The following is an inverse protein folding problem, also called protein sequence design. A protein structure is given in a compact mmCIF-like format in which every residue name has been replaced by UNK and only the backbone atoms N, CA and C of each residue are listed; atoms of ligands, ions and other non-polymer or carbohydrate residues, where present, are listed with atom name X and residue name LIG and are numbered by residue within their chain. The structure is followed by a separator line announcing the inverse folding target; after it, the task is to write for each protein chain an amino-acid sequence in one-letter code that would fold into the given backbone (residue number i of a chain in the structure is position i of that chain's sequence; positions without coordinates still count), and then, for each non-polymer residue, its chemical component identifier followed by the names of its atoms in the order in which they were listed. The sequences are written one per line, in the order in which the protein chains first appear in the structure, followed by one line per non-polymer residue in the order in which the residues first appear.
data_IF_655574296736
#
_entry.id   IF_655574296736
#
_cell.length_a   1.000
_cell.length_b   1.000
_cell.length_c   1.000
_cell.angle_alpha   90.00
_cell.angle_beta   90.00
_cell.angle_gamma   90.00
#
_symmetry.space_group_name_H-M   'P 1'
#
loop_
_entity.id
_entity.type
_entity.pdbx_description
1 polymer ?
#
# COMPACT_ATOMS: atom_id res chain seq x y z
N UNK A 1 9.07 17.67 24.15
CA UNK A 1 9.37 16.13 24.24
C UNK A 1 7.82 15.93 23.22
N UNK A 2 8.02 15.42 21.90
CA UNK A 2 7.46 15.90 21.12
C UNK A 2 6.67 14.15 20.67
N UNK A 3 5.49 13.78 21.37
CA UNK A 3 4.90 13.03 20.85
C UNK A 3 4.45 12.89 19.45
N UNK A 4 4.83 11.31 18.82
CA UNK A 4 4.85 10.86 17.69
C UNK A 4 2.63 10.61 17.86
N UNK A 5 2.09 11.50 17.58
CA UNK A 5 0.76 11.14 17.37
C UNK A 5 0.02 10.55 15.62
N UNK A 6 0.59 9.21 15.15
CA UNK A 6 -0.54 9.46 14.09
C UNK A 6 -1.44 8.54 14.34
N UNK A 7 -2.45 8.99 13.45
CA UNK A 7 -4.34 8.71 13.60
C UNK A 7 -5.07 9.81 14.15
N UNK A 8 -5.14 10.43 14.15
CA UNK A 8 -6.76 11.02 13.83
C UNK A 8 -7.32 12.22 13.32
N UNK A 9 -7.73 12.30 12.43
CA UNK A 9 -8.77 13.75 11.97
C UNK A 9 -8.94 14.93 12.66
N UNK A 10 -9.02 15.82 11.52
CA UNK A 10 -9.02 17.16 11.66
C UNK A 10 -9.68 17.85 11.05
N UNK A 11 -11.12 18.25 10.22
CA UNK A 11 -12.00 19.34 9.40
C UNK A 11 -11.48 20.51 9.58
N UNK A 12 -11.38 21.30 8.42
CA UNK A 12 -11.30 22.66 8.50
C UNK A 12 -11.81 23.46 7.43
N UNK A 13 -12.60 24.11 7.36
CA UNK A 13 -13.21 25.12 6.09
C UNK A 13 -12.56 25.36 5.06
N UNK A 14 -12.97 25.66 4.04
CA UNK A 14 -12.99 26.50 3.08
C UNK A 14 -12.26 28.35 2.77
N UNK A 15 -11.83 28.56 2.30
CA UNK A 15 -12.16 29.87 1.34
C UNK A 15 -11.88 30.09 -0.27
N UNK A 16 -12.42 30.55 -0.75
CA UNK A 16 -12.75 30.74 -2.39
C UNK A 16 -11.89 31.98 -2.54
N UNK A 17 -11.14 32.09 -3.56
CA UNK A 17 -10.68 33.74 -4.55
C UNK A 17 -10.74 33.41 -5.81
N UNK A 18 -11.82 34.10 -6.88
CA UNK A 18 -11.74 34.50 -8.04
C UNK A 18 -10.57 35.16 -8.14
N UNK A 19 -9.93 35.89 -9.57
CA UNK A 19 -10.18 37.13 -9.79
C UNK A 19 -8.92 37.32 -11.22
N UNK A 20 -9.57 36.43 -12.21
CA UNK A 20 -9.12 37.58 -14.09
C UNK A 20 -7.33 37.14 -14.49
N UNK A 21 -7.16 36.95 -15.52
CA UNK A 21 -6.23 37.10 -16.34
C UNK A 21 -6.67 38.65 -16.97
N UNK A 22 -5.36 38.66 -17.24
CA UNK A 22 -5.20 39.04 -19.14
C UNK A 22 -4.63 38.53 -20.26
N UNK A 23 -4.82 38.19 -21.22
CA UNK A 23 -4.33 37.45 -22.13
C UNK A 23 -2.83 38.17 -22.58
N UNK A 24 -1.63 37.94 -23.00
CA UNK A 24 -0.85 38.47 -23.64
C UNK A 24 -0.25 37.52 -24.91
N UNK A 25 -0.62 38.55 -26.20
CA UNK A 25 -0.23 37.70 -27.11
C UNK A 25 1.39 37.97 -27.63
N UNK A 26 2.27 36.60 -27.97
CA UNK A 26 3.43 37.00 -28.27
C UNK A 26 3.33 35.74 -28.91
N UNK A 27 3.76 35.52 -30.16
CA UNK A 27 4.29 34.35 -31.15
C UNK A 27 5.42 34.48 -31.07
N UNK A 28 6.39 33.37 -30.16
CA UNK A 28 7.73 33.50 -30.59
C UNK A 28 7.70 31.71 -31.02
N UNK A 29 8.01 31.72 -32.45
CA UNK A 29 8.12 30.32 -33.51
C UNK A 29 9.53 29.90 -32.73
N UNK A 30 9.53 28.82 -31.79
CA UNK A 30 10.46 27.39 -31.43
C UNK A 30 10.10 26.42 -32.10
N UNK A 31 10.88 25.41 -32.01
CA UNK A 31 10.27 24.30 -33.16
C UNK A 31 10.19 23.75 -31.80
N UNK A 32 8.80 22.77 -31.14
CA UNK A 32 8.82 22.16 -29.99
C UNK A 32 9.52 20.72 -30.56
N UNK A 33 10.55 20.24 -29.80
CA UNK A 33 10.02 18.77 -29.83
C UNK A 33 9.45 18.26 -28.94
N UNK A 34 8.41 17.86 -29.32
CA UNK A 34 7.11 17.47 -29.29
C UNK A 34 7.79 15.58 -29.18
N UNK A 35 8.41 15.44 -28.01
CA UNK A 35 8.77 14.25 -27.51
C UNK A 35 7.29 13.50 -26.71
N UNK A 36 5.84 13.23 -27.72
CA UNK A 36 5.26 12.61 -27.39
C UNK A 36 5.87 10.66 -27.15
N UNK A 37 5.98 11.04 -25.51
CA UNK A 37 6.10 9.92 -25.12
C UNK A 37 4.65 9.26 -25.15
N UNK A 38 4.39 8.82 -26.15
CA UNK A 38 3.76 7.34 -26.93
C UNK A 38 3.40 6.60 -25.50
N UNK A 39 2.88 6.86 -24.59
CA UNK A 39 2.67 5.59 -23.36
C UNK A 39 2.02 4.80 -23.82
N UNK A 40 2.85 3.18 -24.34
CA UNK A 40 2.00 1.99 -24.77
C UNK A 40 1.49 1.72 -24.34
N UNK A 41 0.14 1.94 -24.31
CA UNK A 41 -1.19 1.40 -23.68
C UNK A 41 -1.23 0.00 -23.86
N UNK A 42 -0.70 -0.87 -23.20
CA UNK A 42 -1.11 -2.52 -23.30
C UNK A 42 -2.48 -2.14 -22.94
N UNK A 43 -3.26 -2.89 -23.18
CA UNK A 43 -4.74 -2.66 -23.66
C UNK A 43 -4.86 -2.77 -21.89
N UNK A 44 -5.44 -1.64 -21.38
CA UNK A 44 -5.64 -1.51 -19.96
C UNK A 44 -6.40 -2.47 -19.42
N UNK A 45 -7.67 -3.03 -20.05
CA UNK A 45 -8.41 -4.21 -19.61
C UNK A 45 -7.51 -5.24 -19.76
N UNK A 46 -6.84 -5.47 -20.60
CA UNK A 46 -5.87 -7.34 -20.17
C UNK A 46 -4.87 -6.17 -19.21
N UNK A 47 -4.20 -5.66 -18.64
CA UNK A 47 -3.39 -5.33 -17.85
C UNK A 47 -4.47 -5.90 -16.56
N UNK A 48 -5.32 -5.02 -16.33
CA UNK A 48 -6.54 -5.10 -15.17
C UNK A 48 -6.63 -6.24 -14.85
N UNK A 49 -6.94 -7.35 -15.85
CA UNK A 49 -7.39 -8.80 -16.21
C UNK A 49 -6.02 -9.79 -15.55
N UNK A 50 -5.35 -9.46 -15.79
CA UNK A 50 -3.50 -10.33 -15.03
C UNK A 50 -3.51 -9.71 -13.68
N UNK A 51 -3.60 -8.67 -13.38
CA UNK A 51 -3.35 -8.25 -12.18
C UNK A 51 -4.27 -8.25 -10.79
N UNK A 52 -5.76 -8.67 -11.60
CA UNK A 52 -6.55 -9.07 -10.83
C UNK A 52 -6.67 -10.47 -10.49
N UNK A 53 -6.25 -11.55 -11.22
CA UNK A 53 -6.12 -12.83 -11.71
C UNK A 53 -4.78 -12.60 -10.35
N UNK A 54 -3.77 -12.09 -10.53
CA UNK A 54 -2.92 -12.54 -9.66
C UNK A 54 -2.83 -11.92 -8.03
N UNK A 55 -4.13 -10.98 -7.80
CA UNK A 55 -3.94 -10.27 -6.86
C UNK A 55 -5.23 -12.00 -6.53
N UNK A 56 -5.54 -12.24 -6.62
CA UNK A 56 -6.45 -13.41 -6.26
C UNK A 56 -5.85 -14.68 -6.21
N UNK A 57 -4.86 -15.15 -7.23
CA UNK A 57 -3.94 -16.35 -6.73
C UNK A 57 -3.06 -15.94 -5.56
N UNK A 58 -2.65 -15.11 -4.97
CA UNK A 58 -1.39 -14.82 -3.79
C UNK A 58 -2.83 -14.94 -2.92
N UNK A 59 -2.47 -15.62 -1.83
CA UNK A 59 -3.11 -16.21 -0.93
C UNK A 59 -2.52 -16.37 0.38
N UNK A 60 -1.01 -16.40 0.42
CA UNK A 60 -0.07 -15.71 1.52
C UNK A 60 0.88 -15.54 1.29
N UNK A 61 2.10 -14.98 1.70
CA UNK A 61 3.14 -14.48 1.75
C UNK A 61 3.96 -14.50 2.76
N UNK A 62 5.26 -14.35 2.70
CA UNK A 62 6.41 -14.14 3.75
C UNK A 62 7.29 -13.36 2.66
N UNK A 63 7.60 -12.12 3.33
CA UNK A 63 8.84 -11.09 2.31
C UNK A 63 9.47 -10.42 3.91
N UNK A 64 10.95 -10.54 3.37
CA UNK A 64 11.33 -9.08 4.10
C UNK A 64 11.09 -7.83 3.48
N UNK A 65 10.96 -6.26 4.35
CA UNK A 65 10.22 -5.42 3.80
C UNK A 65 11.35 -4.10 4.40
N UNK A 66 11.13 -3.22 3.42
CA UNK A 66 11.45 -1.52 3.94
C UNK A 66 10.49 -0.79 3.71
N UNK A 67 10.22 -0.32 4.90
CA UNK A 67 9.15 0.74 4.76
C UNK A 67 9.69 2.18 4.65
N UNK A 68 9.30 3.04 4.24
CA UNK A 68 10.29 4.38 4.55
C UNK A 68 8.81 5.29 4.26
N UNK A 69 8.43 5.48 5.90
CA UNK A 69 8.02 6.67 6.06
C UNK A 69 7.74 8.06 5.27
N UNK A 70 6.98 8.82 5.48
CA UNK A 70 7.01 10.12 4.71
C UNK A 70 8.28 10.95 6.17
N UNK A 71 8.00 11.02 7.14
CA UNK A 71 9.06 11.35 8.11
C UNK A 71 9.54 10.28 8.73
N UNK A 72 11.21 10.20 9.44
CA UNK A 72 11.77 9.75 10.05
C UNK A 72 12.35 8.44 9.49
N UNK A 73 13.47 7.83 9.87
CA UNK A 73 14.18 6.88 9.36
C UNK A 73 13.47 5.59 8.95
N UNK A 74 13.78 5.21 7.45
CA UNK A 74 13.59 3.85 6.73
C UNK A 74 13.93 2.43 8.04
N UNK A 75 12.37 1.91 8.27
CA UNK A 75 12.00 0.78 8.82
C UNK A 75 12.48 -0.59 7.90
N UNK A 76 13.10 -1.55 8.95
CA UNK A 76 12.82 -2.77 8.33
C UNK A 76 12.57 -3.51 8.90
N UNK A 77 12.09 -5.09 8.06
CA UNK A 77 11.42 -5.99 9.17
C UNK A 77 10.91 -7.33 8.22
N UNK A 78 10.23 -8.19 8.76
CA UNK A 78 9.08 -9.57 8.27
C UNK A 78 8.19 -9.51 7.65
N UNK A 79 7.37 -9.40 6.48
CA UNK A 79 5.75 -9.18 6.61
C UNK A 79 5.39 -10.85 6.57
N UNK A 80 4.31 -11.07 6.60
CA UNK A 80 3.77 -12.18 6.47
C UNK A 80 2.30 -11.59 6.69
N UNK A 81 1.13 -12.31 5.08
CA UNK A 81 -0.07 -12.52 5.23
C UNK A 81 -0.44 -13.57 4.46
N UNK A 82 -1.77 -13.49 4.82
CA UNK A 82 -2.73 -14.27 4.83
C UNK A 82 -3.96 -13.70 4.47
N UNK A 83 -4.55 -14.34 3.42
CA UNK A 83 -5.60 -14.12 3.34
C UNK A 83 -6.88 -15.32 3.81
N UNK A 84 -7.78 -14.78 4.00
CA UNK A 84 -8.49 -13.18 4.25
C UNK A 84 -7.94 -12.35 5.48
N UNK A 85 -7.44 -10.90 5.37
CA UNK A 85 -7.58 -10.49 6.31
C UNK A 85 -6.48 -10.12 7.25
N UNK A 86 -5.65 -11.54 7.09
CA UNK A 86 -4.70 -11.59 7.97
C UNK A 86 -2.77 -11.36 7.41
N UNK A 87 -2.29 -10.20 8.59
CA UNK A 87 -1.04 -9.27 7.89
C UNK A 87 -0.24 -9.21 8.87
N UNK A 88 1.30 -9.35 9.72
CA UNK A 88 1.34 -9.14 10.58
C UNK A 88 3.46 -8.23 9.57
N UNK A 89 3.15 -6.74 9.75
CA UNK A 89 4.63 -6.51 10.03
C UNK A 89 5.47 -6.21 11.66
N UNK A 90 6.50 -7.45 11.55
CA UNK A 90 7.49 -7.36 12.30
C UNK A 90 8.61 -6.49 12.44
N UNK A 91 8.64 -5.44 13.09
CA UNK A 91 10.17 -4.37 12.88
C UNK A 91 11.10 -4.98 13.37
N UNK A 92 11.14 -6.09 14.14
CA UNK A 92 12.71 -6.65 14.94
C UNK A 92 13.27 -5.57 15.57
N UNK A 93 14.39 -5.67 15.17
CA UNK A 93 15.36 -4.72 15.49
C UNK A 93 15.15 -3.01 15.14
N UNK A 94 15.16 -2.87 14.22
CA UNK A 94 14.48 -1.52 13.26
C UNK A 94 13.55 -0.96 14.18
N UNK A 95 12.51 -1.19 14.86
CA UNK A 95 11.74 -0.62 15.64
C UNK A 95 10.85 -1.59 16.85
N UNK A 96 10.92 -0.82 18.03
CA UNK A 96 10.19 -2.24 18.74
C UNK A 96 8.62 -1.89 18.56
N UNK A 97 8.05 -2.07 17.74
CA UNK A 97 7.13 -1.91 17.13
C UNK A 97 6.34 -3.00 16.02
N UNK A 98 5.20 -3.26 16.62
CA UNK A 98 4.25 -4.35 15.30
C UNK A 98 2.84 -4.38 15.25
N UNK A 99 3.09 -4.49 14.18
CA UNK A 99 1.29 -3.89 12.87
C UNK A 99 0.95 -5.15 12.53
N UNK A 100 -0.25 -6.37 13.49
CA UNK A 100 -0.62 -7.49 13.43
C UNK A 100 -2.32 -7.51 13.05
N UNK A 101 -2.61 -7.98 12.06
CA UNK A 101 -4.16 -8.38 11.73
C UNK A 101 -4.34 -10.09 11.72
N UNK A 102 -5.30 -9.84 12.73
CA UNK A 102 -6.28 -11.44 13.06
C UNK A 102 -7.39 -11.58 12.02
N UNK A 103 -7.46 -10.97 10.79
CA UNK A 103 -8.19 -11.31 9.96
C UNK A 103 -9.31 -10.07 9.93
N UNK A 104 -9.39 -9.31 11.24
CA UNK A 104 -10.80 -8.77 11.17
C UNK A 104 -10.77 -7.19 11.66
N UNK A 105 -9.07 -6.93 12.69
CA UNK A 105 -8.99 -5.75 13.57
C UNK A 105 -7.00 -5.69 13.40
N UNK A 106 -6.81 -4.94 12.87
CA UNK A 106 -5.20 -4.58 12.29
C UNK A 106 -4.80 -3.93 14.10
N UNK A 107 -4.14 -4.44 14.67
CA UNK A 107 -3.72 -4.03 15.62
C UNK A 107 -2.21 -3.05 16.01
N UNK A 108 -2.29 -1.66 16.08
CA UNK A 108 -0.60 -1.29 15.90
C UNK A 108 0.13 -1.14 17.09
N UNK A 109 0.86 -1.99 17.49
CA UNK A 109 1.55 -1.69 18.88
C UNK A 109 2.46 -1.23 18.89
N UNK A 110 2.98 -0.37 19.67
CA UNK A 110 4.41 0.69 19.69
C UNK A 110 4.41 -0.25 21.74
N UNK A 111 5.56 -0.67 21.60
CA UNK A 111 6.03 -1.55 22.83
C UNK A 111 7.29 -0.55 23.86
N UNK A 112 7.57 0.44 23.12
CA UNK A 112 8.17 1.25 24.07
C UNK A 112 7.88 2.10 24.85
N UNK A 113 6.28 2.38 24.59
CA UNK A 113 5.59 3.32 25.38
C UNK A 113 4.12 2.66 25.44
N UNK A 114 4.12 1.22 25.35
CA UNK A 114 2.69 0.45 25.88
C UNK A 114 1.73 0.69 24.67
N UNK A 115 1.76 1.53 23.77
CA UNK A 115 0.65 1.79 23.56
C UNK A 115 -0.16 0.37 22.38
N UNK A 116 -1.33 0.89 22.51
CA UNK A 116 -2.07 -0.44 21.42
C UNK A 116 -3.34 0.20 21.08
N UNK A 117 -3.26 0.53 19.27
CA UNK A 117 -4.28 0.79 18.60
C UNK A 117 -5.01 0.09 17.78
N UNK A 118 -6.33 0.06 17.30
CA UNK A 118 -7.10 -0.89 17.00
C UNK A 118 -8.15 -0.58 16.04
N UNK A 119 -8.03 -1.13 14.44
CA UNK A 119 -8.56 -0.30 13.33
C UNK A 119 -9.28 -1.60 12.87
N UNK A 120 -10.56 -1.21 12.21
CA UNK A 120 -11.27 -3.29 10.99
C UNK A 120 -9.88 -3.12 10.28
N UNK A 121 -9.47 -4.18 9.82
CA UNK A 121 -8.23 -4.06 8.89
C UNK A 121 -9.50 -3.47 7.46
N UNK A 122 -10.35 -3.93 7.29
CA UNK A 122 -11.22 -3.89 6.05
C UNK A 122 -11.47 -1.84 5.52
N UNK A 123 -11.12 -1.40 6.64
CA UNK A 123 -11.48 0.33 6.77
C UNK A 123 -9.52 0.76 6.84
N UNK A 124 -9.04 0.12 5.83
CA UNK A 124 -7.43 0.34 5.58
C UNK A 124 -7.37 0.19 4.27
N UNK A 125 -6.25 1.01 3.31
CA UNK A 125 -5.92 0.80 2.13
C UNK A 125 -5.43 -0.55 2.15
N UNK A 126 -4.52 -1.57 2.83
CA UNK A 126 -4.43 -2.97 3.08
C UNK A 126 -5.68 -3.76 2.55
N UNK A 127 -6.93 -3.90 3.06
CA UNK A 127 -7.49 -4.21 2.72
C UNK A 127 -7.80 -5.10 0.78
N UNK A 128 -7.57 -3.90 0.19
CA UNK A 128 -6.97 -4.11 -1.29
C UNK A 128 -6.43 -6.10 -1.52
N UNK A 129 -4.99 -5.53 -0.61
CA UNK A 129 -3.94 -6.75 -0.67
C UNK A 129 -4.67 -7.84 -0.06
N UNK A 130 -5.48 -7.85 0.91
CA UNK A 130 -5.98 -9.15 2.09
C UNK A 130 -7.44 -9.44 1.94
N UNK A 131 -8.26 -8.91 0.57
CA UNK A 131 -9.66 -9.43 0.26
C UNK A 131 -9.62 -11.15 0.04
N UNK A 132 -10.43 -11.83 0.86
CA UNK A 132 -10.59 -13.27 -0.12
C UNK A 132 -10.40 -12.81 -1.26
N UNK A 133 -11.65 -12.53 -2.30
CA UNK A 133 -11.78 -12.09 -3.43
C UNK A 133 -11.69 -10.64 -3.92
N UNK A 134 -10.53 -10.02 -4.36
CA UNK A 134 -10.46 -8.86 -5.37
C UNK A 134 -11.03 -8.90 -6.40
N UNK A 135 -11.96 -7.89 -6.94
CA UNK A 135 -12.40 -7.27 -7.45
C UNK A 135 -12.30 -5.64 -7.77
N UNK A 136 -11.82 -5.11 -9.38
CA UNK A 136 -11.73 -4.18 -9.16
C UNK A 136 -12.68 -3.47 -9.73
N UNK A 137 -14.42 -3.53 -9.95
CA UNK A 137 -15.63 -3.19 -9.92
C UNK A 137 -15.79 -2.29 -8.85
N UNK A 138 -15.58 -2.70 -7.52
CA UNK A 138 -15.66 -2.05 -5.97
C UNK A 138 -14.95 -1.11 -5.67
N UNK A 139 -13.90 -0.42 -6.89
CA UNK A 139 -12.81 0.56 -6.85
C UNK A 139 -12.99 1.47 -7.71
N UNK A 140 -12.35 2.43 -7.56
CA UNK A 140 -11.73 3.26 -8.87
C UNK A 140 -10.39 2.42 -8.60
N UNK A 141 -9.92 2.36 -10.19
CA UNK A 141 -8.53 1.98 -10.19
C UNK A 141 -8.40 2.36 -11.65
N UNK A 142 -7.15 3.00 -11.61
CA UNK A 142 -5.78 2.77 -12.55
C UNK A 142 -4.50 2.14 -12.92
N UNK A 143 -4.42 1.72 -14.35
CA UNK A 143 -3.46 1.26 -14.50
C UNK A 143 -2.31 2.39 -15.18
N UNK A 144 -1.28 1.94 -14.47
CA UNK A 144 -0.09 2.90 -15.24
C UNK A 144 0.99 1.62 -15.58
N UNK A 145 1.37 1.94 -16.82
CA UNK A 145 2.53 1.45 -17.72
C UNK A 145 3.63 1.86 -16.99
N UNK A 146 4.70 1.42 -17.43
CA UNK A 146 6.25 1.51 -16.84
C UNK A 146 6.49 2.38 -15.74
N UNK A 147 5.69 2.74 -14.39
CA UNK A 147 5.66 3.67 -14.04
C UNK A 147 7.56 4.56 -13.24
N UNK A 148 8.53 3.36 -13.51
CA UNK A 148 9.83 3.49 -13.31
C UNK A 148 10.79 2.56 -13.47
N UNK A 149 11.56 2.30 -13.18
CA UNK A 149 12.79 1.52 -13.71
C UNK A 149 12.91 0.50 -12.78
N UNK A 150 12.05 0.49 -11.57
CA UNK A 150 11.61 -0.96 -11.04
C UNK A 150 10.73 -1.95 -11.43
N UNK A 151 9.36 -1.46 -11.28
CA UNK A 151 8.37 -1.80 -11.81
C UNK A 151 7.58 -1.72 -13.50
N UNK A 152 7.25 -2.56 -13.85
CA UNK A 152 6.53 -2.72 -15.46
C UNK A 152 5.45 -2.39 -15.00
N UNK A 153 4.03 -2.59 -13.81
CA UNK A 153 2.92 -1.92 -14.00
C UNK A 153 2.63 -1.72 -12.54
N UNK A 154 1.64 -0.82 -12.57
CA UNK A 154 0.89 0.06 -11.05
C UNK A 154 -0.24 0.35 -11.47
N UNK A 155 -0.64 -0.51 -9.82
CA UNK A 155 -2.51 -0.38 -9.93
C UNK A 155 -2.58 0.84 -8.74
N UNK A 156 -3.00 1.67 -9.20
CA UNK A 156 -3.34 2.92 -8.30
C UNK A 156 -4.57 2.43 -7.91
N UNK A 157 -5.57 2.68 -6.78
CA UNK A 157 -6.76 2.23 -6.10
C UNK A 157 -7.06 3.27 -5.06
N UNK A 158 -8.23 3.50 -5.19
CA UNK A 158 -9.26 4.30 -4.29
C UNK A 158 -10.34 4.18 -3.93
N UNK A 159 -10.72 3.68 -2.53
CA UNK A 159 -12.35 3.45 -2.25
C UNK A 159 -12.75 4.64 -2.52
N UNK A 160 -14.77 4.63 -3.41
CA UNK A 160 -14.90 5.98 -3.54
C UNK A 160 -15.66 6.09 -2.33
N UNK A 161 -16.29 5.06 -1.51
CA UNK A 161 -17.04 4.77 -0.46
C UNK A 161 -16.70 5.68 0.77
N UNK A 162 -14.91 6.03 0.90
CA UNK A 162 -14.03 5.43 1.74
C UNK A 162 -12.87 6.53 1.17
N UNK A 163 -13.00 7.72 0.77
CA UNK A 163 -12.07 8.87 0.26
C UNK A 163 -10.75 8.99 1.49
N UNK A 164 -11.22 8.74 2.72
CA UNK A 164 -10.47 9.09 3.51
C UNK A 164 -9.56 8.50 3.98
N UNK A 165 -9.42 6.87 3.76
CA UNK A 165 -8.45 5.83 4.01
C UNK A 165 -7.27 6.44 2.90
N UNK A 166 -7.41 6.97 2.10
CA UNK A 166 -6.34 7.50 1.04
C UNK A 166 -6.21 6.37 -0.20
N UNK A 167 -4.99 6.64 -0.46
CA UNK A 167 -4.95 5.64 -2.04
C UNK A 167 -3.71 4.72 -1.81
N UNK A 168 -4.07 3.59 -2.54
CA UNK A 168 -3.32 2.63 -2.54
C UNK A 168 -2.79 2.12 -3.73
N UNK A 169 -1.12 2.23 -4.56
CA UNK A 169 -0.82 2.15 -5.40
C UNK A 169 -0.21 0.92 -5.22
N UNK A 170 -0.02 -0.44 -5.90
CA UNK A 170 0.64 -1.27 -5.86
C UNK A 170 1.12 -1.83 -7.04
N UNK A 171 2.74 -1.94 -7.37
CA UNK A 171 3.74 -2.24 -8.00
C UNK A 171 3.75 -2.83 -8.72
N UNK A 172 4.30 -3.77 -9.68
CA UNK A 172 4.68 -5.34 -10.15
C UNK A 172 5.20 -4.90 -11.24
N UNK A 173 6.13 -6.76 -10.80
CA UNK A 173 7.31 -6.95 -12.09
C UNK A 173 6.81 -8.28 -12.88
N UNK A 174 6.86 -8.59 -14.34
CA UNK A 174 6.36 -9.64 -14.66
C UNK A 174 7.93 -10.07 -14.03
N UNK A 175 7.37 -11.96 -14.10
CA UNK A 175 8.37 -12.65 -13.61
C UNK A 175 9.38 -13.04 -15.14
N UNK A 176 10.56 -12.92 -15.05
CA UNK A 176 11.70 -13.21 -16.05
C UNK A 176 11.36 -14.73 -15.41
N UNK A 177 10.77 -15.59 -16.75
CA UNK A 177 10.84 -17.19 -17.05
C UNK A 177 12.14 -17.01 -17.09
N UNK A 178 12.44 -18.30 -16.97
CA UNK A 178 13.94 -19.08 -17.32
C UNK A 178 14.06 -19.78 -18.79
N UNK A 179 12.37 -20.16 -18.89
CA UNK A 179 12.03 -20.94 -20.17
C UNK A 179 11.15 -19.67 -21.07
N UNK A 180 11.44 -20.32 -22.10
CA UNK A 180 10.93 -19.52 -23.63
C UNK A 180 9.30 -19.71 -23.82
N UNK A 181 8.69 -19.84 -22.33
CA UNK A 181 7.28 -19.18 -22.41
C UNK A 181 7.02 -17.97 -21.50
N UNK A 182 6.68 -17.37 -22.37
CA UNK A 182 5.97 -15.98 -21.87
C UNK A 182 5.21 -16.25 -20.54
N UNK A 183 5.59 -16.14 -20.03
CA UNK A 183 4.55 -16.38 -18.19
C UNK A 183 4.47 -14.86 -18.27
N UNK A 184 2.99 -14.51 -17.98
CA UNK A 184 2.61 -13.00 -17.39
C UNK A 184 2.74 -12.84 -16.08
N UNK A 185 3.14 -13.78 -15.29
CA UNK A 185 2.71 -13.76 -13.83
C UNK A 185 3.58 -12.69 -13.30
N UNK A 186 2.87 -11.90 -12.19
CA UNK A 186 3.27 -10.46 -12.18
C UNK A 186 3.56 -10.91 -10.93
N UNK A 187 4.55 -10.27 -9.93
CA UNK A 187 4.66 -10.49 -8.83
C UNK A 187 4.68 -9.13 -8.36
N UNK A 188 4.33 -8.92 -6.80
CA UNK A 188 3.87 -7.21 -6.15
C UNK A 188 5.40 -7.09 -5.94
N UNK A 189 5.86 -6.46 -6.11
CA UNK A 189 7.14 -5.42 -5.72
C UNK A 189 7.92 -4.83 -4.86
N UNK A 190 6.42 -3.78 -5.09
CA UNK A 190 6.84 -2.55 -4.05
C UNK A 190 5.14 -2.33 -3.65
N UNK A 191 4.51 -1.23 -2.67
CA UNK A 191 3.43 -0.75 -2.69
C UNK A 191 3.62 0.70 -2.21
N UNK A 192 2.75 2.21 -2.29
CA UNK A 192 3.23 2.78 -2.03
C UNK A 192 1.36 3.26 -1.42
N UNK A 193 1.17 3.85 -0.04
CA UNK A 193 0.34 4.39 0.37
C UNK A 193 0.27 5.83 0.70
N UNK A 194 -0.95 6.66 0.07
CA UNK A 194 -1.15 8.10 0.41
C UNK A 194 -2.33 7.92 1.58
N UNK A 195 -2.52 8.64 2.81
CA UNK A 195 -2.94 8.95 3.20
C UNK A 195 -3.91 10.12 3.24
N UNK A 196 -4.97 10.00 3.89
CA UNK A 196 -6.14 11.58 3.95
C UNK A 196 -5.28 12.71 4.13
N UNK A 197 -4.40 12.47 4.57
CA UNK A 197 -3.68 13.92 4.84
C UNK A 197 -2.31 13.96 3.40
N UNK A 198 -2.49 13.22 2.56
CA UNK A 198 -1.31 13.11 1.67
C UNK A 198 -0.12 13.11 1.43
N UNK A 199 0.11 12.16 2.85
CA UNK A 199 1.19 11.47 3.44
C UNK A 199 2.01 10.16 2.82
N UNK A 200 3.04 10.24 2.05
CA UNK A 200 3.30 9.12 1.23
C UNK A 200 4.62 8.14 2.02
N UNK A 201 3.83 7.15 2.02
CA UNK A 201 4.51 6.09 2.82
C UNK A 201 4.99 4.70 1.58
N UNK A 202 6.58 4.42 1.07
CA UNK A 202 6.72 3.59 0.77
C UNK A 202 6.81 1.99 1.39
N UNK A 203 6.05 0.72 0.97
CA UNK A 203 6.77 -0.73 1.55
C UNK A 203 7.52 -1.45 0.17
N UNK A 204 8.73 -1.91 0.26
CA UNK A 204 9.41 -2.37 -0.74
C UNK A 204 9.59 -4.09 -0.37
N UNK A 205 9.41 -4.92 -0.91
CA UNK A 205 9.59 -6.09 -0.68
C UNK A 205 10.49 -6.92 -0.91
N UNK A 206 11.11 -7.92 -0.47
CA UNK A 206 12.24 -8.57 -0.95
C UNK A 206 12.21 -9.62 -0.55
N UNK A 207 13.12 -10.81 -1.06
CA UNK A 207 12.97 -12.14 -0.65
C UNK A 207 11.79 -12.63 -0.34
N UNK A 208 10.42 -12.49 -1.58
CA UNK A 208 9.29 -13.09 -1.31
C UNK A 208 8.93 -14.31 -1.40
N UNK A 209 8.82 -14.96 -0.68
CA UNK A 209 7.78 -16.35 -0.64
C UNK A 209 6.36 -15.99 -0.60
N UNK A 210 5.96 -16.67 -1.86
CA UNK A 210 4.60 -17.04 -1.82
C UNK A 210 3.83 -18.21 -1.79
N UNK A 211 2.57 -18.20 -1.06
CA UNK A 211 1.73 -19.36 -0.87
C UNK A 211 2.24 -20.25 -0.08
N UNK A 212 3.25 -19.79 0.73
CA UNK A 212 3.89 -20.76 1.70
C UNK A 212 2.85 -20.72 2.72
N UNK A 213 3.23 -22.16 3.76
CA UNK A 213 2.50 -22.27 5.15
C UNK A 213 2.65 -21.20 6.26
N UNK A 214 1.95 -20.52 6.47
CA UNK A 214 1.92 -19.85 7.48
C UNK A 214 1.29 -20.12 8.97
N UNK A 215 2.38 -20.26 10.08
CA UNK A 215 1.59 -20.46 11.32
C UNK A 215 0.38 -19.97 11.98
N UNK A 216 -0.55 -19.57 12.30
CA UNK A 216 -1.84 -19.66 13.16
C UNK A 216 -1.14 -18.46 14.25
N UNK A 217 0.25 -19.03 14.78
CA UNK A 217 0.39 -18.02 15.80
C UNK A 217 0.91 -16.52 15.76
N UNK A 218 1.40 -16.76 13.89
CA UNK A 218 1.91 -15.10 13.88
C UNK A 218 0.38 -14.17 14.17
N UNK A 219 -0.95 -14.51 13.78
CA UNK A 219 -1.75 -13.83 14.39
C UNK A 219 -1.98 -12.66 15.54
N UNK A 220 -1.12 -13.38 16.65
CA UNK A 220 -0.99 -12.78 18.00
C UNK A 220 -0.21 -12.25 18.33
N UNK A 221 -0.45 -11.54 19.38
CA UNK A 221 0.70 -10.30 20.31
C UNK A 221 0.68 -10.33 21.84
N UNK A 222 1.75 -10.43 22.60
CA UNK A 222 1.64 -10.18 23.81
C UNK A 222 0.98 -8.40 23.98
N UNK A 223 0.08 -8.17 24.53
CA UNK A 223 -0.71 -6.92 25.06
C UNK A 223 0.47 -6.09 25.89
N UNK A 224 1.13 -4.74 25.57
CA UNK A 224 2.23 -4.61 26.13
C UNK A 224 1.55 -3.89 27.76
N UNK A 225 0.24 -3.50 27.45
CA UNK A 225 -0.59 -2.34 28.70
C UNK A 225 -0.51 -3.60 29.90
N UNK A 226 -0.36 -4.86 29.72
CA UNK A 226 -0.56 -6.03 30.70
C UNK A 226 -1.69 -6.41 30.90
N UNK A 227 -2.14 -7.01 31.54
CA UNK A 227 -3.79 -7.37 32.18
C UNK A 227 -3.94 -6.36 33.03
N UNK A 228 -4.49 -5.51 32.62
CA UNK A 228 -4.78 -4.20 33.77
C UNK A 228 -5.80 -5.57 34.96
N UNK A 229 -5.25 -5.35 36.27
CA UNK A 229 -5.15 -6.45 37.39
C UNK A 229 -7.23 -6.04 37.11
N UNK A 230 -7.74 -6.86 36.99
CA UNK A 230 -9.83 -7.64 37.55
C UNK A 230 -8.73 -7.15 38.79
N UNK A 231 -8.75 -6.65 39.98
CA UNK A 231 -8.87 -6.85 41.20
C UNK A 231 -10.21 -6.08 41.54
N UNK A 232 -11.43 -7.19 41.98
CA UNK A 232 -12.86 -6.78 42.44
C UNK A 232 -12.49 -5.77 43.95
#
# INVERSE_FOLDING_TARGET
MKTASYFLALAGLTWLVIGLAPEVLAQDTAPAIQEEVELKVAPETQALGSIEKTLNELQSMQAQFRMVPPEGKPLTGTLSMKKPGFIRFDFGESANQLYVSNGKTLSVIDYEIGKVERVPVKDTPLSLLLSEKFSLKNYRSRVITNPDSRADLGLMVEDPKRPEMGILTVYFRFKQKETPQIDHSLLVDYWTIVDGQGRLTYVILENQQMNVTLSDKLWNFKDPRGRARRRN
#
